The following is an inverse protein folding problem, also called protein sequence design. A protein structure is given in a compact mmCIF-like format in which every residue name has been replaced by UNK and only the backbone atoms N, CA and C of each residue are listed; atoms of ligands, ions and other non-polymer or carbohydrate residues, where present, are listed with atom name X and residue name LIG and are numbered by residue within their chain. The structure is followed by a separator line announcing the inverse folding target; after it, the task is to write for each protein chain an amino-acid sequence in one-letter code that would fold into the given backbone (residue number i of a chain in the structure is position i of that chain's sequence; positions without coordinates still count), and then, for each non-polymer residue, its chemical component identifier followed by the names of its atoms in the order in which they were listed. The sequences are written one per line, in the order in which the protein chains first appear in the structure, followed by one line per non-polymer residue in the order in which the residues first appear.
data_IF_100805059720
#
_entry.id   IF_100805059720
#
_cell.length_a   1.000
_cell.length_b   1.000
_cell.length_c   1.000
_cell.angle_alpha   90.00
_cell.angle_beta   90.00
_cell.angle_gamma   90.00
#
_symmetry.space_group_name_H-M   'P 1'
#
loop_
_entity.id
_entity.type
_entity.pdbx_description
1 polymer ?
#
# COMPACT_ATOMS: atom_id res chain seq x y z
N UNK A 1 49.01 -0.68 17.51
CA UNK A 1 48.69 -2.14 16.70
C UNK A 1 47.25 -2.30 17.35
N UNK A 2 46.43 -2.01 16.71
CA UNK A 2 45.18 -2.34 16.91
C UNK A 2 44.38 -3.22 16.08
N UNK A 3 44.51 -4.15 15.98
CA UNK A 3 43.74 -5.66 15.35
C UNK A 3 42.37 -5.45 14.60
N UNK A 4 42.14 -4.70 13.88
CA UNK A 4 41.20 -4.43 12.95
C UNK A 4 40.70 -6.17 13.36
N UNK A 5 39.67 -6.23 13.78
CA UNK A 5 38.57 -7.38 14.11
C UNK A 5 38.14 -7.45 12.65
N UNK A 6 38.43 -8.35 11.54
CA UNK A 6 37.74 -8.58 10.32
C UNK A 6 36.21 -8.57 10.59
N UNK A 7 35.69 -8.06 9.73
CA UNK A 7 34.65 -7.91 10.04
C UNK A 7 33.81 -8.57 9.00
N UNK A 8 33.31 -9.64 9.74
CA UNK A 8 33.20 -10.98 9.62
C UNK A 8 31.48 -11.23 8.88
N UNK A 9 31.52 -11.27 7.34
CA UNK A 9 30.33 -11.34 6.84
C UNK A 9 30.13 -12.50 6.05
N UNK A 10 28.61 -13.07 6.31
CA UNK A 10 28.05 -14.53 5.40
C UNK A 10 28.50 -14.20 4.27
N UNK A 11 28.91 -15.24 3.34
CA UNK A 11 28.82 -15.82 2.14
C UNK A 11 27.87 -15.14 1.50
N UNK A 12 26.43 -15.09 1.30
CA UNK A 12 25.33 -14.74 1.00
C UNK A 12 25.68 -12.60 0.86
N UNK A 13 26.13 -12.43 2.46
CA UNK A 13 26.11 -11.08 2.49
C UNK A 13 27.37 -10.43 1.74
N UNK A 14 28.63 -11.20 1.54
CA UNK A 14 29.32 -10.69 0.79
C UNK A 14 29.11 -10.95 -0.53
N UNK A 15 28.49 -11.38 -1.19
CA UNK A 15 27.99 -11.65 -2.70
C UNK A 15 26.98 -10.40 -2.81
N UNK A 16 26.48 -10.20 -2.26
CA UNK A 16 25.46 -9.03 -2.06
C UNK A 16 26.19 -7.12 -2.92
N UNK A 17 27.26 -7.67 -1.52
CA UNK A 17 27.87 -6.26 -1.05
C UNK A 17 28.94 -6.21 -2.86
N UNK A 18 29.50 -7.45 -2.61
CA UNK A 18 30.66 -7.08 -4.11
C UNK A 18 29.42 -7.05 -5.69
N UNK A 19 28.67 -7.74 -5.72
CA UNK A 19 27.61 -6.97 -6.57
C UNK A 19 26.50 -5.69 -6.70
N UNK A 20 26.78 -5.31 -5.40
CA UNK A 20 26.69 -3.54 -4.99
C UNK A 20 27.96 -2.50 -5.91
N UNK A 21 29.34 -3.23 -5.12
CA UNK A 21 30.39 -2.41 -5.81
C UNK A 21 30.61 -2.52 -6.91
N UNK A 22 29.84 -3.74 -7.78
CA UNK A 22 30.81 -3.69 -9.48
C UNK A 22 29.12 -3.02 -10.19
N UNK A 23 28.03 -3.10 -9.65
CA UNK A 23 27.07 -2.22 -10.51
C UNK A 23 27.20 -0.81 -10.42
N UNK A 24 27.52 -0.26 -9.17
CA UNK A 24 27.99 0.98 -8.65
C UNK A 24 29.30 2.07 -9.45
N UNK A 25 30.44 0.81 -9.75
CA UNK A 25 31.41 0.86 -10.35
C UNK A 25 32.54 1.64 -9.05
N UNK A 26 32.47 1.77 -7.70
CA UNK A 26 32.64 2.11 -7.03
C UNK A 26 34.06 1.13 -6.77
N UNK A 27 34.96 2.19 -6.46
CA UNK A 27 36.69 2.03 -6.17
C UNK A 27 36.79 1.76 -4.49
N UNK A 28 36.27 0.54 -4.11
CA UNK A 28 36.51 -0.18 -3.02
C UNK A 28 36.78 -1.36 -2.46
N UNK A 29 37.02 -1.97 -1.42
CA UNK A 29 36.65 -3.28 -0.77
C UNK A 29 35.45 -3.63 -0.57
N UNK A 30 35.29 -4.81 -0.08
CA UNK A 30 34.34 -5.33 0.53
C UNK A 30 34.42 -4.34 2.47
N UNK A 31 35.63 -4.54 3.09
CA UNK A 31 36.04 -4.08 4.25
C UNK A 31 35.92 -2.47 4.08
N UNK A 32 35.99 -2.03 3.07
CA UNK A 32 36.09 -0.38 3.02
C UNK A 32 34.38 0.04 2.28
N UNK A 33 33.70 -0.91 1.90
CA UNK A 33 31.98 -0.60 1.73
C UNK A 33 31.52 0.03 2.60
N UNK A 34 31.42 -0.02 3.59
CA UNK A 34 30.54 1.07 4.27
C UNK A 34 30.91 2.19 4.96
N UNK A 35 32.14 2.52 4.52
CA UNK A 35 32.89 3.60 4.39
C UNK A 35 32.97 4.63 3.18
N UNK A 36 32.61 4.14 2.38
CA UNK A 36 32.36 4.61 0.82
C UNK A 36 31.19 4.49 0.44
N UNK A 37 30.00 3.81 0.40
CA UNK A 37 28.57 4.14 0.22
C UNK A 37 28.01 5.07 0.57
N UNK A 38 27.23 5.86 -0.43
CA UNK A 38 25.97 6.43 -0.26
C UNK A 38 24.68 5.97 0.85
N UNK A 39 24.72 5.62 1.87
CA UNK A 39 23.43 5.10 2.71
C UNK A 39 22.26 5.31 2.01
N UNK A 40 21.91 6.35 1.90
CA UNK A 40 21.02 6.95 1.54
C UNK A 40 20.43 6.43 0.05
N UNK A 41 21.22 6.74 -0.89
CA UNK A 41 21.11 6.34 -2.48
C UNK A 41 20.92 4.80 -2.30
N UNK A 42 22.11 3.77 -1.78
CA UNK A 42 21.76 2.04 -1.67
C UNK A 42 20.56 1.79 -1.29
N UNK A 43 19.79 2.73 -0.06
CA UNK A 43 18.27 2.25 0.11
C UNK A 43 17.32 2.56 -0.36
N UNK A 44 17.14 3.22 -1.41
CA UNK A 44 15.82 4.14 -2.11
C UNK A 44 16.09 3.23 -3.77
N UNK A 45 17.43 3.14 -4.24
CA UNK A 45 17.84 2.75 -5.65
C UNK A 45 18.25 0.89 -5.77
N UNK A 46 18.62 0.80 -4.97
CA UNK A 46 18.87 -1.21 -5.06
C UNK A 46 18.02 -1.58 -4.12
N UNK A 47 18.10 -2.94 -4.76
CA UNK A 47 17.24 -3.75 -4.20
C UNK A 47 18.12 -4.70 -2.98
N UNK A 48 17.83 -4.43 -1.95
CA UNK A 48 18.22 -5.27 -0.80
C UNK A 48 17.39 -6.21 0.02
N UNK A 49 18.57 -6.99 0.15
CA UNK A 49 18.08 -8.23 0.99
C UNK A 49 17.69 -7.75 2.68
N UNK A 50 16.96 -8.32 3.10
CA UNK A 50 16.48 -8.12 4.59
C UNK A 50 17.49 -8.46 5.57
N UNK A 51 18.32 -9.23 5.05
CA UNK A 51 19.48 -9.67 5.95
C UNK A 51 20.88 -8.80 5.55
N UNK A 52 20.83 -7.97 4.32
CA UNK A 52 21.55 -6.91 4.31
C UNK A 52 20.83 -5.93 5.03
N UNK A 53 19.68 -5.43 5.40
CA UNK A 53 18.80 -4.89 6.13
C UNK A 53 19.27 -5.20 7.89
N UNK A 54 19.16 -5.83 7.96
CA UNK A 54 19.12 -6.40 9.59
C UNK A 54 20.66 -5.89 9.71
N UNK A 55 21.42 -6.63 8.89
CA UNK A 55 23.37 -6.38 9.06
C UNK A 55 23.60 -4.77 9.30
N UNK A 56 23.18 -4.10 8.32
CA UNK A 56 23.31 -2.48 8.44
C UNK A 56 22.61 -1.60 8.92
N UNK A 57 20.96 -2.31 10.03
CA UNK A 57 20.00 -1.05 10.26
C UNK A 57 20.78 -0.16 11.01
N UNK A 58 21.41 0.30 11.73
CA UNK A 58 22.12 1.71 11.88
C UNK A 58 22.56 2.85 11.14
N UNK A 59 22.62 2.24 9.97
CA UNK A 59 23.43 2.77 8.55
C UNK A 59 21.97 3.16 7.98
N UNK A 60 21.53 2.01 7.10
CA UNK A 60 20.24 1.75 5.95
C UNK A 60 19.32 3.43 6.45
N UNK A 61 18.77 4.29 5.33
CA UNK A 61 17.44 5.04 5.75
C UNK A 61 16.30 4.40 5.57
N UNK A 62 15.94 4.10 6.59
CA UNK A 62 14.44 3.39 7.20
C UNK A 62 13.47 3.98 6.57
N UNK A 63 13.26 5.78 5.76
CA UNK A 63 12.47 5.44 5.43
C UNK A 63 12.58 5.33 3.65
N UNK A 64 13.69 5.59 3.06
CA UNK A 64 13.48 4.79 1.91
C UNK A 64 13.46 3.22 1.88
N UNK A 65 13.81 2.74 3.05
CA UNK A 65 13.78 1.24 2.94
C UNK A 65 12.14 0.75 3.26
N UNK A 66 11.73 1.50 4.08
CA UNK A 66 10.32 1.21 4.10
C UNK A 66 9.43 1.93 2.68
N UNK A 67 9.86 2.90 1.89
CA UNK A 67 8.86 3.16 0.75
C UNK A 67 9.54 1.95 -0.46
N UNK A 68 10.61 1.58 -0.77
CA UNK A 68 11.35 1.65 -1.92
C UNK A 68 11.49 -0.01 -2.03
N UNK A 69 11.87 -0.60 -0.37
CA UNK A 69 12.11 -2.14 -0.36
C UNK A 69 10.73 -3.05 -0.67
N UNK A 70 11.21 -4.50 -0.46
CA UNK A 70 9.75 -5.40 -0.76
C UNK A 70 10.19 -5.87 0.58
N UNK A 71 9.50 -5.71 1.84
CA UNK A 71 9.60 -6.30 3.00
C UNK A 71 8.23 -7.15 3.05
N UNK A 72 9.08 -8.17 4.18
CA UNK A 72 8.22 -9.17 4.63
C UNK A 72 7.57 -8.69 5.80
N UNK A 73 5.90 -9.31 6.45
CA UNK A 73 5.57 -8.71 7.32
C UNK A 73 6.41 -9.08 8.38
N UNK A 74 7.01 -10.22 8.97
CA UNK A 74 7.56 -10.46 10.25
C UNK A 74 9.11 -9.95 10.21
N UNK A 75 9.75 -9.13 9.05
CA UNK A 75 10.70 -7.89 9.18
C UNK A 75 10.09 -7.10 9.31
N UNK A 76 9.19 -6.48 9.16
CA UNK A 76 8.27 -5.03 9.66
C UNK A 76 7.65 -5.20 11.02
N UNK A 77 7.56 -6.46 11.23
CA UNK A 77 7.07 -7.02 13.31
C UNK A 77 8.86 -6.85 14.29
N UNK A 78 9.53 -7.18 13.38
CA UNK A 78 11.04 -7.18 14.00
C UNK A 78 11.94 -5.44 13.79
N UNK A 79 11.83 -4.92 12.74
CA UNK A 79 11.58 -3.44 13.04
C UNK A 79 10.53 -2.25 12.95
N UNK A 80 9.58 -2.80 14.01
CA UNK A 80 8.14 -1.87 13.87
C UNK A 80 8.45 -0.43 14.54
N UNK A 81 9.29 -0.41 15.37
CA UNK A 81 10.29 0.92 16.11
C UNK A 81 11.00 1.68 15.40
N UNK A 82 11.69 1.11 14.00
CA UNK A 82 12.07 1.48 13.14
C UNK A 82 11.49 2.39 11.61
N UNK A 83 10.52 1.15 10.88
CA UNK A 83 10.03 1.56 10.34
C UNK A 83 9.24 3.13 9.89
N UNK A 84 8.72 3.35 8.91
CA UNK A 84 8.10 4.42 8.77
C UNK A 84 6.95 3.83 8.15
N UNK A 85 6.26 4.09 9.03
CA UNK A 85 4.53 3.21 9.41
C UNK A 85 3.71 4.12 8.17
N UNK A 86 3.73 5.08 7.58
CA UNK A 86 3.20 5.87 6.48
C UNK A 86 3.48 5.10 5.04
N UNK A 87 4.57 4.94 5.26
CA UNK A 87 5.01 4.26 3.77
C UNK A 87 4.78 2.38 3.62
N UNK A 88 4.82 2.43 5.04
CA UNK A 88 4.51 0.60 5.20
C UNK A 88 3.02 0.52 5.10
N UNK A 89 2.10 1.50 4.65
CA UNK A 89 0.83 1.10 5.05
C UNK A 89 0.35 1.83 3.37
N UNK A 90 1.18 2.53 2.78
CA UNK A 90 0.90 2.97 1.29
C UNK A 90 1.70 1.98 0.20
N UNK A 91 2.63 1.36 0.50
CA UNK A 91 3.34 0.89 -0.32
C UNK A 91 3.62 -0.67 -0.19
N UNK A 92 3.51 -1.24 1.05
CA UNK A 92 3.48 -2.72 1.43
C UNK A 92 2.20 -3.53 1.48
N UNK A 93 2.72 -4.93 0.99
CA UNK A 93 1.14 -5.49 1.00
C UNK A 93 1.33 -6.27 2.32
N UNK A 94 -0.20 -5.43 2.71
CA UNK A 94 -0.32 -5.79 4.31
C UNK A 94 -1.33 -6.77 4.01
N UNK A 95 -1.38 -8.37 5.09
CA UNK A 95 -2.36 -8.77 5.49
C UNK A 95 -3.46 -7.73 6.46
N UNK A 96 -4.99 -7.89 6.62
CA UNK A 96 -5.79 -7.49 7.60
C UNK A 96 -5.56 -7.92 8.47
N UNK A 97 -4.88 -9.24 9.34
CA UNK A 97 -4.54 -9.72 10.81
C UNK A 97 -3.30 -8.79 10.95
N UNK A 98 -2.51 -8.61 10.03
CA UNK A 98 -1.22 -7.24 10.20
C UNK A 98 -1.61 -6.13 10.55
N UNK A 99 -2.75 -5.98 9.64
CA UNK A 99 -3.09 -4.06 10.05
C UNK A 99 -4.16 -4.32 11.52
N UNK A 100 -4.29 -5.12 11.71
CA UNK A 100 -5.50 -5.72 13.31
C UNK A 100 -4.56 -5.17 14.35
N UNK A 101 -3.10 -6.11 13.88
CA UNK A 101 -1.73 -6.47 14.92
C UNK A 101 -1.79 -4.68 15.16
N UNK A 102 -1.36 -4.06 13.91
CA UNK A 102 -0.62 -2.99 14.39
C UNK A 102 -1.55 -1.40 13.98
N UNK A 103 -2.95 -2.01 14.83
CA UNK A 103 -3.73 -0.99 14.28
C UNK A 103 -3.61 0.93 14.57
N UNK A 104 -2.85 0.61 15.41
CA UNK A 104 -2.63 2.07 16.58
C UNK A 104 -1.50 2.57 15.77
N UNK A 105 -0.51 1.60 14.93
CA UNK A 105 0.56 2.22 14.22
C UNK A 105 0.19 2.35 13.15
N UNK A 106 -0.33 1.87 11.84
CA UNK A 106 -0.75 1.96 10.56
C UNK A 106 -1.47 3.51 10.19
N UNK A 107 -0.83 4.32 8.94
CA UNK A 107 -1.47 5.43 8.72
C UNK A 107 -2.85 4.73 7.72
N UNK A 108 -3.88 5.18 8.58
CA UNK A 108 -5.32 4.61 7.87
C UNK A 108 -6.11 5.14 6.62
N UNK A 109 -4.94 6.32 6.29
CA UNK A 109 -5.38 7.01 4.99
C UNK A 109 -4.82 5.85 3.89
N UNK A 110 -3.27 5.82 3.78
CA UNK A 110 -2.41 4.91 3.14
C UNK A 110 -2.98 3.70 3.11
N UNK A 111 -3.94 2.54 4.41
CA UNK A 111 -4.29 1.84 4.49
C UNK A 111 -5.88 1.83 3.77
N UNK A 112 -6.59 2.60 3.99
CA UNK A 112 -8.02 2.87 2.86
C UNK A 112 -7.87 2.78 1.59
N UNK A 113 -6.81 3.78 0.68
CA UNK A 113 -6.25 3.80 0.00
C UNK A 113 -5.95 3.03 -0.73
N UNK A 114 -4.91 2.07 -0.39
CA UNK A 114 -4.01 1.13 -1.01
C UNK A 114 -3.88 -0.16 -0.72
N UNK A 115 -4.91 -0.77 0.31
CA UNK A 115 -4.93 -1.82 0.69
C UNK A 115 -6.04 -2.57 -0.14
N UNK A 116 -6.51 -4.04 -0.30
CA UNK A 116 -7.97 -4.51 -0.42
C UNK A 116 -8.74 -5.05 0.84
N UNK A 117 -9.20 -4.01 0.93
CA UNK A 117 -10.58 -4.19 2.62
C UNK A 117 -11.67 -4.83 1.86
N UNK A 118 -11.95 -6.06 2.96
CA UNK A 118 -13.61 -6.11 2.97
C UNK A 118 -14.31 -5.21 3.34
N UNK A 119 -15.34 -5.57 3.46
CA UNK A 119 -16.61 -4.82 4.09
C UNK A 119 -16.15 -4.77 5.72
N UNK A 120 -16.64 -5.95 5.50
CA UNK A 120 -16.55 -6.64 7.20
C UNK A 120 -15.27 -6.08 8.16
N UNK A 121 -14.05 -5.59 7.20
CA UNK A 121 -12.93 -4.89 8.01
C UNK A 121 -13.28 -3.64 8.10
N UNK A 122 -13.93 -2.84 7.07
CA UNK A 122 -14.09 -1.44 7.20
C UNK A 122 -15.25 -1.22 8.37
N UNK A 123 -16.00 -2.15 8.56
CA UNK A 123 -17.13 -2.23 9.52
C UNK A 123 -16.54 -2.41 10.15
N UNK A 124 -15.59 -3.23 10.93
CA UNK A 124 -15.01 -3.21 12.33
C UNK A 124 -14.09 -2.08 12.78
N UNK A 125 -13.43 -1.45 11.38
CA UNK A 125 -12.93 -0.13 11.82
C UNK A 125 -13.39 1.77 11.25
N UNK A 126 -14.57 1.20 11.31
CA UNK A 126 -15.63 2.78 10.65
C UNK A 126 -15.28 4.13 11.09
N UNK A 127 -14.70 3.87 12.14
CA UNK A 127 -14.40 4.92 13.15
C UNK A 127 -12.82 5.89 12.49
N UNK A 128 -11.30 4.67 11.84
CA UNK A 128 -10.64 5.09 11.59
C UNK A 128 -10.47 5.07 10.34
N UNK A 129 -10.84 4.24 9.49
CA UNK A 129 -10.93 4.77 8.00
C UNK A 129 -11.33 5.75 7.22
N UNK A 130 -10.63 6.15 6.13
CA UNK A 130 -10.55 7.27 5.53
C UNK A 130 -11.85 7.20 4.18
N UNK A 131 -13.06 7.32 4.49
CA UNK A 131 -14.13 7.23 4.01
C UNK A 131 -14.18 7.57 2.64
N UNK A 132 -13.10 9.07 2.36
CA UNK A 132 -13.50 9.56 0.81
C UNK A 132 -12.28 8.32 -0.41
N UNK A 133 -11.25 7.74 0.50
CA UNK A 133 -10.35 6.66 0.27
C UNK A 133 -11.14 5.39 -0.30
N UNK A 134 -11.85 5.10 1.12
CA UNK A 134 -12.52 3.61 0.68
C UNK A 134 -13.31 3.75 0.01
N UNK A 135 -14.36 5.08 -0.32
CA UNK A 135 -15.29 5.15 -1.35
C UNK A 135 -14.79 5.33 -3.05
N UNK A 136 -13.22 5.46 -2.87
CA UNK A 136 -12.97 5.50 -4.52
C UNK A 136 -11.81 4.42 -4.55
N UNK A 137 -11.18 4.09 -3.83
CA UNK A 137 -10.15 2.47 -4.25
C UNK A 137 -11.03 1.25 -3.79
N UNK A 138 -11.97 1.42 -2.89
CA UNK A 138 -12.32 -0.30 -2.84
C UNK A 138 -14.31 -0.11 -3.60
N UNK A 139 -14.04 -2.13 -3.93
CA UNK A 139 -15.43 -2.16 -4.62
C UNK A 139 -16.17 -2.29 -3.29
N UNK A 140 -17.45 -1.60 -3.46
CA UNK A 140 -18.59 -1.69 -2.45
C UNK A 140 -19.62 -2.17 -2.95
N UNK A 141 -20.63 -3.36 -2.18
CA UNK A 141 -21.38 -3.61 -2.38
C UNK A 141 -22.61 -2.46 -2.19
N UNK A 142 -23.94 -2.38 -3.16
CA UNK A 142 -25.06 -1.60 -2.78
C UNK A 142 -25.40 -1.17 -1.32
N UNK A 143 -25.32 -2.81 -0.69
CA UNK A 143 -26.07 -2.43 0.83
C UNK A 143 -25.09 -1.66 1.52
N UNK A 144 -24.03 -2.44 1.28
CA UNK A 144 -22.52 -1.67 2.22
C UNK A 144 -22.66 -0.24 1.81
N UNK A 145 -23.13 0.35 0.54
CA UNK A 145 -23.27 1.94 0.41
C UNK A 145 -24.64 2.38 1.65
N UNK A 146 -25.55 1.59 1.02
CA UNK A 146 -26.92 1.79 2.31
C UNK A 146 -26.82 2.23 3.51
N UNK A 147 -25.65 1.11 3.84
CA UNK A 147 -25.42 0.62 5.47
C UNK A 147 -24.51 2.55 5.99
N UNK A 148 -23.70 2.49 4.96
CA UNK A 148 -22.89 3.82 5.01
C UNK A 148 -23.17 5.33 5.12
N UNK A 149 -24.14 5.54 4.25
CA UNK A 149 -24.65 6.51 3.37
C UNK A 149 -24.45 7.72 3.67
N UNK A 150 -24.81 7.85 4.95
CA UNK A 150 -24.19 9.43 5.74
C UNK A 150 -21.87 9.32 5.80
N UNK A 151 -21.70 8.35 5.51
CA UNK A 151 -20.40 8.31 5.73
C UNK A 151 -19.53 8.18 4.28
N UNK A 152 -19.92 7.53 3.28
CA UNK A 152 -19.25 7.85 1.93
C UNK A 152 -19.12 8.74 1.26
N UNK A 153 -18.28 8.68 0.38
CA UNK A 153 -18.17 10.28 -0.28
C UNK A 153 -19.59 9.64 -1.67
N UNK A 154 -20.00 10.23 -1.62
CA UNK A 154 -21.04 10.15 -3.02
C UNK A 154 -20.62 10.53 -4.07
N UNK A 155 -19.88 11.57 -4.51
CA UNK A 155 -19.03 12.22 -5.68
C UNK A 155 -18.44 10.75 -5.91
N UNK A 156 -17.35 10.26 -5.21
CA UNK A 156 -16.65 9.13 -5.28
C UNK A 156 -17.12 7.92 -5.53
N UNK A 157 -18.32 7.45 -4.90
CA UNK A 157 -19.33 6.41 -5.36
C UNK A 157 -19.91 6.47 -6.90
N UNK A 158 -20.04 7.66 -7.06
CA UNK A 158 -21.16 7.98 -8.89
C UNK A 158 -19.62 7.77 -9.36
N UNK A 159 -18.36 8.51 -8.61
CA UNK A 159 -17.56 8.04 -10.06
C UNK A 159 -16.78 6.55 -10.00
N UNK A 160 -16.74 5.99 -9.09
CA UNK A 160 -15.76 4.47 -8.75
C UNK A 160 -16.38 3.18 -9.09
N UNK A 161 -17.91 3.34 -8.24
CA UNK A 161 -18.96 2.00 -8.47
C UNK A 161 -19.47 2.20 -9.55
N UNK A 162 -19.85 0.27 -9.76
CA UNK A 162 -21.04 0.06 -10.97
C UNK A 162 -22.04 -0.02 -9.57
N UNK A 163 -23.14 0.43 -10.40
CA UNK A 163 -24.41 0.81 -9.40
C UNK A 163 -25.68 0.49 -9.96
N UNK A 164 -26.76 0.03 -9.93
CA UNK A 164 -27.73 -0.62 -10.49
C UNK A 164 -28.81 0.67 -10.46
N UNK A 165 -29.98 0.48 -11.46
CA UNK A 165 -30.49 1.87 -11.95
C UNK A 165 -32.08 1.84 -10.62
N UNK A 166 -31.98 0.68 -10.06
CA UNK A 166 -32.83 0.83 -8.85
C UNK A 166 -32.03 1.68 -7.66
N UNK A 167 -31.06 1.27 -7.21
CA UNK A 167 -30.12 1.94 -6.64
C UNK A 167 -29.68 3.60 -7.25
N UNK A 168 -29.86 3.72 -7.80
CA UNK A 168 -29.36 5.27 -8.62
C UNK A 168 -30.88 6.03 -8.48
N UNK A 169 -32.07 5.03 -8.44
CA UNK A 169 -33.62 5.86 -8.40
C UNK A 169 -33.72 6.02 -6.91
N UNK A 170 -32.98 4.96 -5.86
CA UNK A 170 -33.35 5.25 -4.90
C UNK A 170 -32.38 6.34 -4.22
N UNK A 171 -30.86 6.62 -4.59
CA UNK A 171 -30.77 7.52 -3.96
C UNK A 171 -30.38 9.16 -5.07
N UNK A 172 -31.19 8.99 -6.35
CA UNK A 172 -31.05 10.12 -6.68
C UNK A 172 -30.54 11.51 -6.54
N UNK A 173 -30.70 11.49 -5.25
CA UNK A 173 -30.00 13.27 -4.53
C UNK A 173 -29.19 12.92 -4.29
N UNK A 174 -28.33 12.23 -3.92
CA UNK A 174 -27.27 11.75 -3.67
C UNK A 174 -25.84 12.05 -4.47
N UNK A 175 -26.95 11.07 -5.85
CA UNK A 175 -26.14 10.35 -7.20
C UNK A 175 -25.52 11.55 -7.93
N UNK A 176 -24.11 11.95 -7.92
CA UNK A 176 -23.27 12.90 -8.56
C UNK A 176 -23.59 12.47 -10.11
N UNK A 177 -24.45 12.30 -10.77
CA UNK A 177 -24.79 12.38 -12.66
C UNK A 177 -23.35 12.78 -13.26
N UNK A 178 -23.19 14.30 -12.97
CA UNK A 178 -21.45 14.56 -13.99
C UNK A 178 -20.42 13.41 -13.67
N UNK A 179 -20.09 13.07 -12.52
CA UNK A 179 -19.45 12.27 -12.19
C UNK A 179 -19.42 10.71 -13.07
N UNK A 180 -20.72 10.29 -12.60
CA UNK A 180 -21.27 8.80 -12.62
C UNK A 180 -20.93 8.80 -14.51
N UNK A 181 -21.29 10.24 -15.13
CA UNK A 181 -21.27 10.08 -16.92
C UNK A 181 -19.74 9.88 -17.30
N UNK A 182 -18.76 9.95 -16.51
CA UNK A 182 -17.32 9.81 -16.94
C UNK A 182 -17.15 8.19 -16.53
N UNK A 183 -17.90 7.46 -15.56
CA UNK A 183 -18.07 6.06 -15.11
C UNK A 183 -18.68 5.71 -16.62
N UNK A 184 -17.29 5.18 -17.67
CA UNK A 184 -17.80 4.31 -18.66
C UNK A 184 -18.26 2.85 -18.82
N UNK A 185 -17.86 2.04 -17.02
CA UNK A 185 -18.48 1.21 -17.18
C UNK A 185 -19.53 1.42 -16.24
N UNK A 186 -20.23 1.94 -15.55
CA UNK A 186 -21.54 2.30 -15.33
C UNK A 186 -22.65 2.75 -16.43
N UNK A 187 -22.03 3.64 -17.52
CA UNK A 187 -22.96 3.83 -18.40
C UNK A 187 -23.25 2.24 -19.74
N UNK A 188 -22.24 1.61 -19.76
CA UNK A 188 -22.28 0.79 -20.46
C UNK A 188 -23.43 -0.29 -19.67
N UNK A 189 -23.29 -0.64 -18.11
CA UNK A 189 -24.23 -1.65 -17.51
C UNK A 189 -25.71 -0.86 -17.90
N UNK A 190 -25.58 0.07 -17.64
CA UNK A 190 -27.00 0.96 -17.36
C UNK A 190 -27.38 0.59 -19.29
N UNK A 191 -26.80 0.75 -20.27
CA UNK A 191 -27.36 0.55 -21.36
C UNK A 191 -27.72 -0.92 -21.30
N UNK A 192 -27.07 -1.87 -21.23
CA UNK A 192 -27.06 -3.41 -21.34
C UNK A 192 -28.68 -4.09 -20.23
N UNK A 193 -28.73 -3.06 -19.32
CA UNK A 193 -29.89 -3.29 -18.45
C UNK A 193 -31.20 -2.97 -18.81
N UNK A 194 -31.53 -1.62 -19.58
CA UNK A 194 -32.36 -0.61 -20.22
C UNK A 194 -32.63 -1.47 -21.62
N UNK A 195 -31.62 -2.29 -22.35
CA UNK A 195 -32.06 -3.02 -23.26
C UNK A 195 -31.97 -4.84 -22.78
N UNK A 196 -32.49 -5.14 -22.08
CA UNK A 196 -32.75 -6.30 -21.68
C UNK A 196 -34.09 -6.26 -21.23
N UNK A 197 -34.66 -4.63 -20.42
CA UNK A 197 -35.60 -4.25 -20.22
C UNK A 197 -36.80 -4.48 -21.27
N UNK A 198 -36.02 -3.40 -22.26
CA UNK A 198 -36.90 -3.51 -23.59
C UNK A 198 -36.75 -4.76 -24.03
N UNK A 199 -36.25 -5.43 -24.53
CA UNK A 199 -36.20 -7.23 -25.13
C UNK A 199 -37.22 -8.24 -24.47
N UNK A 200 -37.82 -7.98 -23.37
CA UNK A 200 -38.91 -8.61 -22.57
C UNK A 200 -40.46 -8.12 -22.46
N UNK A 201 -40.30 -7.20 -23.51
CA UNK A 201 -42.08 -6.23 -24.00
C UNK A 201 -41.93 -7.21 -25.07
#
# INVERSE_FOLDING_TARGET
MTTLQKKEYSEELKKEIEGIIKNEDLDCSIEEFEDKINWKDISKYKNLSENFIRRFQDKVDWKNISEHQKLSLDFIREFQDRVCWEYISEHQKLSLDFIREFKNKVNWSGISYSQVLSEDFIREFQNRVDWRAISLSQTLSEDFIREFKDKVSWKNISWSQELSLDFIAEFNNRINYREMLNNKKTIGNMLNEIISKLKKI
#
